data_IF_793731338899
#
_entry.id   IF_793731338899
#
_cell.length_a   1.000
_cell.length_b   1.000
_cell.length_c   1.000
_cell.angle_alpha   90.00
_cell.angle_beta   90.00
_cell.angle_gamma   90.00
#
_symmetry.space_group_name_H-M   'P 1'
#
loop_
_entity.id
_entity.type
_entity.pdbx_description
1 polymer ?
#
# COMPACT_ATOMS: atom_id res chain seq x y z
N UNK A 1 -7.65 -1.21 -10.67
CA UNK A 1 -7.05 -2.54 -10.35
C UNK A 1 -7.36 -3.09 -8.85
N UNK A 2 -6.44 -4.47 -8.60
CA UNK A 2 -6.95 -4.73 -6.86
C UNK A 2 -5.98 -4.20 -6.34
N UNK A 3 -6.23 -4.43 -4.97
CA UNK A 3 -5.15 -3.53 -3.90
C UNK A 3 -4.11 -4.39 -4.10
N UNK A 4 -3.39 -5.34 -4.38
CA UNK A 4 -2.16 -6.38 -4.42
C UNK A 4 -1.85 -5.69 -5.96
N UNK A 5 -2.20 -5.14 -6.96
CA UNK A 5 -1.47 -4.41 -7.93
C UNK A 5 -1.37 -3.05 -8.02
N UNK A 6 -2.24 -2.30 -6.79
CA UNK A 6 -1.96 -1.25 -6.45
C UNK A 6 -0.88 -1.20 -5.31
N UNK A 7 -0.32 -2.47 -4.80
CA UNK A 7 0.14 -2.20 -3.73
C UNK A 7 1.87 -2.42 -4.09
N UNK A 8 1.80 -3.57 -5.38
CA UNK A 8 3.08 -3.67 -6.00
C UNK A 8 3.15 -2.60 -7.07
N UNK A 9 2.40 -1.75 -8.00
CA UNK A 9 2.74 -1.04 -8.30
C UNK A 9 3.86 0.60 -7.83
N UNK A 10 2.71 0.71 -6.75
CA UNK A 10 3.08 1.85 -5.58
C UNK A 10 4.83 1.31 -4.80
N UNK A 11 4.96 0.44 -4.52
CA UNK A 11 6.39 -0.15 -4.19
C UNK A 11 7.17 -0.13 -5.30
N UNK A 12 7.17 -0.38 -6.55
CA UNK A 12 8.39 -0.58 -7.37
C UNK A 12 8.22 1.04 -8.05
N UNK A 13 7.43 1.71 -8.13
CA UNK A 13 7.29 2.76 -8.64
C UNK A 13 8.48 3.85 -7.67
N UNK A 14 8.72 3.64 -6.28
CA UNK A 14 8.45 4.40 -5.60
C UNK A 14 10.02 3.81 -5.19
N UNK A 15 10.38 2.51 -5.79
CA UNK A 15 11.57 1.54 -5.35
C UNK A 15 11.92 1.48 -3.68
N UNK A 16 10.84 1.19 -3.03
CA UNK A 16 10.39 0.66 -1.61
C UNK A 16 10.39 -0.59 -1.49
N UNK A 17 10.85 -0.95 -0.23
CA UNK A 17 10.42 -2.74 0.18
C UNK A 17 9.74 -2.02 0.97
N UNK A 18 8.58 -3.61 1.47
CA UNK A 18 7.62 -3.85 1.85
C UNK A 18 7.45 -3.34 3.43
N UNK A 19 8.61 -3.30 4.14
CA UNK A 19 9.62 -2.38 5.51
C UNK A 19 9.28 -1.07 5.72
N UNK A 20 9.78 -0.56 4.19
CA UNK A 20 9.84 0.95 4.22
C UNK A 20 8.50 1.52 3.45
N UNK A 21 7.36 0.73 2.78
CA UNK A 21 6.15 1.02 2.74
C UNK A 21 5.18 0.89 3.69
N UNK A 22 5.96 0.10 5.18
CA UNK A 22 4.64 -0.04 6.42
C UNK A 22 5.54 1.20 7.10
N UNK A 23 6.47 1.45 6.96
CA UNK A 23 7.14 2.87 8.23
C UNK A 23 6.57 3.90 7.61
N UNK A 24 6.14 4.38 6.08
CA UNK A 24 5.93 5.82 5.61
C UNK A 24 4.77 5.96 5.66
N UNK A 25 3.52 4.47 5.36
CA UNK A 25 2.03 4.85 5.77
C UNK A 25 2.09 4.49 6.72
N UNK A 26 2.72 4.14 8.06
CA UNK A 26 2.62 3.55 9.31
C UNK A 26 1.36 2.57 9.57
N UNK A 27 1.35 1.50 8.54
CA UNK A 27 0.65 0.24 8.35
C UNK A 27 1.57 -0.80 9.02
N UNK A 28 1.38 -1.53 9.68
CA UNK A 28 2.17 -2.69 10.43
C UNK A 28 2.51 -3.64 8.79
N UNK A 29 3.78 -4.27 9.21
CA UNK A 29 4.37 -4.45 7.97
C UNK A 29 3.80 -5.91 7.53
N UNK A 30 3.09 -6.80 8.64
CA UNK A 30 2.34 -7.96 8.43
C UNK A 30 1.13 -7.95 7.58
N UNK A 31 0.61 -5.80 7.46
CA UNK A 31 -0.79 -6.14 7.10
C UNK A 31 -0.09 -6.02 5.54
N UNK A 32 0.69 -5.61 5.40
CA UNK A 32 1.57 -4.82 3.96
C UNK A 32 1.59 -6.23 3.19
N UNK A 33 2.76 -7.18 3.95
CA UNK A 33 2.95 -8.35 3.22
C UNK A 33 1.45 -9.37 3.01
N UNK A 34 0.76 -9.27 3.97
CA UNK A 34 -0.60 -9.76 3.55
C UNK A 34 -1.55 -8.92 2.30
N UNK A 35 -1.19 -8.05 1.93
CA UNK A 35 -2.10 -7.67 0.80
C UNK A 35 -1.61 -7.79 -0.46
N UNK A 36 0.05 -7.74 -0.23
CA UNK A 36 0.82 -8.32 -1.03
C UNK A 36 0.44 -10.02 -1.61
N UNK A 37 -0.08 -11.01 -0.55
CA UNK A 37 -0.40 -11.82 -1.13
C UNK A 37 -1.52 -12.77 -0.93
N UNK A 38 -2.18 -12.21 -0.21
CA UNK A 38 -3.25 -12.80 -0.36
C UNK A 38 -4.49 -11.56 -0.77
N UNK A 39 -5.96 -11.98 -1.49
CA UNK A 39 -6.38 -11.23 -1.85
C UNK A 39 -7.46 -11.30 -1.22
N UNK A 40 -7.39 -9.91 0.11
CA UNK A 40 -8.35 -9.57 0.66
C UNK A 40 -8.67 -7.95 0.84
N UNK A 41 -10.18 -7.98 1.44
CA UNK A 41 -10.70 -6.39 1.22
C UNK A 41 -9.45 -5.98 2.59
N UNK A 42 -9.28 -4.60 2.53
CA UNK A 42 -8.48 -4.35 3.41
C UNK A 42 -9.59 -3.56 4.76
N UNK A 43 -9.03 -3.28 6.26
CA UNK A 43 -9.46 -2.38 6.46
C UNK A 43 -9.60 -0.86 6.55
N UNK A 44 -10.34 -0.15 6.28
CA UNK A 44 -10.74 1.13 6.04
C UNK A 44 -9.69 2.06 6.54
N UNK A 45 -9.58 1.81 7.71
CA UNK A 45 -8.41 2.81 8.24
C UNK A 45 -7.07 2.57 7.90
N UNK A 46 -6.76 1.08 7.71
CA UNK A 46 -5.31 0.99 6.77
C UNK A 46 -5.49 1.34 5.13
N UNK A 47 -6.70 1.11 4.68
CA UNK A 47 -6.48 1.32 3.37
C UNK A 47 -6.73 3.70 3.24
N UNK A 48 -7.52 4.08 4.35
CA UNK A 48 -7.17 5.27 3.98
C UNK A 48 -5.74 5.58 4.21
N UNK A 49 -4.80 5.11 5.04
CA UNK A 49 -3.48 5.60 4.99
C UNK A 49 -2.91 5.14 3.77
N UNK A 50 -2.71 4.23 3.18
CA UNK A 50 -2.30 4.08 2.01
C UNK A 50 -2.86 5.16 0.68
N UNK A 51 -3.97 5.01 0.38
CA UNK A 51 -4.81 5.97 -0.02
C UNK A 51 -4.17 7.49 -0.23
N UNK A 52 -3.74 7.93 1.16
CA UNK A 52 -3.44 9.26 1.71
C UNK A 52 -1.73 9.03 0.84
N UNK A 53 -1.01 8.19 1.35
CA UNK A 53 0.37 8.19 1.00
C UNK A 53 0.20 8.37 -0.35
N UNK A 54 -0.12 7.68 -1.13
CA UNK A 54 -0.38 7.51 -2.87
C UNK A 54 -0.59 9.30 -3.22
N UNK A 55 -1.73 9.68 -3.08
CA UNK A 55 -1.94 10.20 -2.92
C UNK A 55 -0.74 11.92 -2.99
N UNK A 56 -0.25 11.78 -1.66
CA UNK A 56 1.08 12.47 -1.07
C UNK A 56 2.17 12.27 -2.23
N UNK A 57 2.56 11.47 -2.55
CA UNK A 57 3.26 10.66 -3.58
C UNK A 57 2.57 11.10 -5.40
N UNK A 58 1.43 12.12 -5.38
CA UNK A 58 0.92 11.89 -6.90
C UNK A 58 0.33 10.82 -7.82
N UNK A 59 0.20 9.33 -6.79
CA UNK A 59 -0.18 8.42 -7.30
C UNK A 59 -1.87 8.34 -7.02
N UNK A 60 -2.58 8.24 -8.40
CA UNK A 60 -4.57 8.38 -8.24
C UNK A 60 -4.74 7.02 -8.47
N UNK A 61 -5.33 6.22 -7.82
CA UNK A 61 -5.94 4.96 -8.34
C UNK A 61 -7.37 5.56 -8.70
N UNK A 62 -7.99 5.36 -9.56
CA UNK A 62 -9.45 4.98 -10.46
C UNK A 62 -9.77 3.60 -9.96
#
# INVERSE_FOLDING_TARGET
MSLKEQLIYVRRKLQLTQSELAEKTGIALITIARWETVDIKPQMKAYGKFLAFCEANGIKFE
#
